data_IF_721482487521
#
_entry.id   IF_721482487521
#
_cell.length_a   1.000
_cell.length_b   1.000
_cell.length_c   1.000
_cell.angle_alpha   90.00
_cell.angle_beta   90.00
_cell.angle_gamma   90.00
#
_symmetry.space_group_name_H-M   'P 1'
#
loop_
_entity.id
_entity.type
_entity.pdbx_description
1 polymer ?
#
# COMPACT_ATOMS: atom_id res chain seq x y z
N UNK A 1 8.69 21.22 -8.12
CA UNK A 1 8.74 20.93 -6.24
C UNK A 1 8.85 19.77 -6.12
N UNK A 2 7.87 18.74 -6.75
CA UNK A 2 7.51 17.39 -5.81
C UNK A 2 8.53 16.61 -6.05
N UNK A 3 9.80 16.57 -7.36
CA UNK A 3 10.93 15.78 -7.46
C UNK A 3 11.71 16.24 -6.04
N UNK A 4 11.78 17.63 -5.65
CA UNK A 4 12.98 17.53 -4.82
C UNK A 4 12.31 17.38 -2.82
N UNK A 5 11.03 17.20 -3.24
CA UNK A 5 10.28 17.14 -2.02
C UNK A 5 9.79 15.62 -1.29
N UNK A 6 8.73 15.71 -2.59
CA UNK A 6 7.82 13.95 -2.44
C UNK A 6 8.50 12.79 -2.53
N UNK A 7 9.22 13.06 -3.94
CA UNK A 7 9.34 12.12 -4.71
C UNK A 7 11.68 11.57 -4.72
N UNK A 8 11.54 12.30 -4.25
CA UNK A 8 13.62 12.01 -3.80
C UNK A 8 13.35 11.43 -1.77
N UNK A 9 12.23 11.33 -1.16
CA UNK A 9 11.91 10.28 -0.75
C UNK A 9 11.74 8.70 -1.04
N UNK A 10 11.73 8.62 -2.24
CA UNK A 10 11.34 7.16 -2.62
C UNK A 10 12.04 6.64 -3.72
N UNK A 11 12.77 7.82 -4.60
CA UNK A 11 13.84 7.31 -5.79
C UNK A 11 14.98 6.37 -4.75
N UNK A 12 15.34 6.37 -3.39
CA UNK A 12 16.25 5.29 -3.21
C UNK A 12 15.43 3.79 -2.35
N UNK A 13 14.17 4.27 -2.99
CA UNK A 13 13.26 2.81 -2.37
C UNK A 13 12.62 1.65 -3.77
N UNK A 14 13.08 2.38 -4.80
CA UNK A 14 12.40 2.01 -5.99
C UNK A 14 12.66 0.58 -6.03
N UNK A 15 13.81 -0.24 -5.45
CA UNK A 15 14.16 -1.56 -5.65
C UNK A 15 13.36 -2.31 -4.33
N UNK A 16 12.45 -1.55 -3.74
CA UNK A 16 11.57 -2.56 -2.20
C UNK A 16 10.59 -3.38 -2.99
N UNK A 17 10.24 -4.37 -2.46
CA UNK A 17 9.79 -5.56 -2.97
C UNK A 17 7.82 -5.13 -3.17
N UNK A 18 7.51 -4.26 -2.28
CA UNK A 18 6.12 -3.66 -2.08
C UNK A 18 5.89 -2.36 -2.12
N UNK A 19 5.54 -1.55 -2.63
CA UNK A 19 5.29 -0.39 -2.54
C UNK A 19 3.51 -0.16 -1.97
N UNK A 20 2.92 1.29 -1.44
CA UNK A 20 1.65 1.52 -1.57
C UNK A 20 1.54 2.75 -1.55
N UNK A 21 0.33 2.93 -2.95
CA UNK A 21 -0.49 4.32 -2.97
C UNK A 21 -1.61 4.84 -2.19
N UNK A 22 -1.35 6.24 -1.65
CA UNK A 22 -2.14 6.86 -0.92
C UNK A 22 -3.55 7.88 -1.78
N UNK A 23 -4.25 7.49 -0.77
CA UNK A 23 -5.24 8.30 -1.86
C UNK A 23 -5.21 10.37 -1.91
N UNK A 24 -4.44 10.47 -2.67
CA UNK A 24 -3.53 12.05 -2.46
C UNK A 24 -3.93 12.49 -3.85
N UNK A 25 -4.39 13.66 -3.99
CA UNK A 25 -4.44 14.40 -5.41
C UNK A 25 -2.91 15.07 -5.87
N UNK A 26 -2.47 14.67 -6.96
CA UNK A 26 -1.29 15.30 -6.66
C UNK A 26 -1.46 16.84 -8.10
N UNK A 27 -2.01 17.80 -7.84
CA UNK A 27 -2.91 18.84 -8.90
C UNK A 27 -1.57 18.89 -10.26
N UNK A 28 -0.03 19.30 -9.33
CA UNK A 28 0.97 18.91 -11.02
C UNK A 28 0.57 17.93 -11.71
N UNK A 29 0.20 17.15 -11.51
CA UNK A 29 0.29 15.45 -12.15
C UNK A 29 -0.97 15.33 -12.94
N UNK A 30 -1.57 14.63 -11.66
CA UNK A 30 -3.43 14.65 -12.22
C UNK A 30 -4.28 15.17 -11.10
N UNK A 31 -4.86 16.70 -11.59
CA UNK A 31 -5.64 16.99 -10.78
C UNK A 31 -7.21 16.63 -10.54
N UNK A 32 -7.55 15.75 -11.21
CA UNK A 32 -8.93 14.94 -11.28
C UNK A 32 -8.97 14.18 -10.41
N UNK A 33 -7.46 13.26 -10.30
CA UNK A 33 -7.78 11.48 -9.72
C UNK A 33 -6.78 11.59 -8.62
N UNK A 34 -6.76 10.95 -7.78
CA UNK A 34 -5.98 10.64 -6.68
C UNK A 34 -4.92 9.97 -7.24
N UNK A 35 -3.99 9.70 -6.74
CA UNK A 35 -2.67 8.89 -6.98
C UNK A 35 -2.71 7.33 -7.35
N UNK A 36 -3.84 7.35 -6.20
CA UNK A 36 -4.21 5.38 -6.19
C UNK A 36 -5.45 5.19 -7.32
N UNK A 37 -6.00 6.00 -7.98
CA UNK A 37 -6.74 5.91 -9.76
C UNK A 37 -5.99 6.67 -10.54
N UNK A 38 -5.00 7.19 -10.30
CA UNK A 38 -4.40 8.24 -11.64
C UNK A 38 -2.99 7.15 -12.77
N UNK A 39 -3.90 6.56 -13.80
CA UNK A 39 -3.07 6.07 -14.36
C UNK A 39 -1.37 6.97 -14.90
N UNK A 40 -1.07 8.50 -14.64
CA UNK A 40 0.03 8.98 -14.71
C UNK A 40 0.06 9.36 -13.59
N UNK A 41 -0.05 9.25 -12.55
CA UNK A 41 0.89 8.96 -11.39
C UNK A 41 1.47 7.66 -11.22
N UNK A 42 0.62 6.74 -11.48
CA UNK A 42 1.24 5.67 -11.63
C UNK A 42 2.29 5.05 -12.85
N UNK A 43 2.33 5.69 -13.85
CA UNK A 43 3.23 5.70 -14.59
C UNK A 43 4.41 6.67 -14.45
N UNK A 44 4.42 7.99 -13.51
CA UNK A 44 5.36 8.15 -13.35
C UNK A 44 6.18 7.25 -11.98
N UNK A 45 5.63 6.65 -11.20
CA UNK A 45 5.58 5.72 -9.97
C UNK A 45 6.34 4.47 -10.67
N UNK A 46 6.36 4.18 -12.22
CA UNK A 46 6.78 2.60 -12.65
C UNK A 46 8.06 3.40 -13.71
N UNK A 47 8.08 4.30 -14.52
CA UNK A 47 8.93 4.94 -15.00
C UNK A 47 9.76 5.78 -14.59
N UNK A 48 9.55 7.17 -13.76
CA UNK A 48 10.14 7.94 -13.53
C UNK A 48 10.87 7.15 -12.25
N UNK A 49 10.27 7.10 -11.36
CA UNK A 49 10.93 6.50 -10.44
C UNK A 49 11.64 5.02 -10.04
N UNK A 50 10.98 4.17 -11.85
CA UNK A 50 11.59 2.92 -11.70
C UNK A 50 10.77 1.77 -10.30
N UNK A 51 10.06 2.32 -9.57
CA UNK A 51 9.41 0.99 -9.09
C UNK A 51 8.91 0.15 -9.55
N UNK A 52 9.88 -1.42 -9.72
CA UNK A 52 9.43 -2.40 -10.12
C UNK A 52 8.55 -3.26 -9.50
N UNK A 53 8.29 -2.86 -8.34
CA UNK A 53 7.83 -4.20 -6.95
C UNK A 53 6.08 -3.46 -7.05
N UNK A 54 5.75 -5.03 -6.20
CA UNK A 54 3.62 -4.98 -6.08
C UNK A 54 3.33 -3.64 -6.02
N UNK A 55 2.58 -2.89 -6.57
CA UNK A 55 1.85 -2.05 -5.76
C UNK A 55 0.13 -2.00 -5.52
N UNK A 56 0.35 -1.98 -4.07
CA UNK A 56 -1.45 -1.80 -3.15
C UNK A 56 -1.69 -0.61 -3.07
N UNK A 57 -3.12 -0.47 -3.48
CA UNK A 57 -3.73 0.57 -2.90
C UNK A 57 -3.71 0.99 -1.32
N UNK A 58 -4.14 2.26 -0.35
CA UNK A 58 -4.37 2.35 0.65
C UNK A 58 -5.44 1.74 0.85
N UNK A 59 -6.01 1.21 1.47
CA UNK A 59 -7.60 1.07 2.17
C UNK A 59 -8.69 1.84 1.82
N UNK A 60 -9.00 0.87 0.36
CA UNK A 60 -10.42 1.73 0.07
C UNK A 60 -11.96 1.69 0.50
N UNK A 61 -11.75 1.51 1.86
CA UNK A 61 -12.91 1.71 2.94
C UNK A 61 -12.87 3.40 3.38
N UNK A 62 -11.39 3.35 3.22
CA UNK A 62 -11.26 5.13 3.70
C UNK A 62 -12.17 5.76 2.50
N UNK A 63 -13.04 6.89 2.86
CA UNK A 63 -13.61 8.40 2.57
C UNK A 63 -13.16 8.87 1.72
N UNK A 64 -11.89 8.86 1.25
CA UNK A 64 -10.83 9.70 0.46
C UNK A 64 -11.41 9.26 -1.01
N UNK A 65 -11.82 8.47 -1.29
CA UNK A 65 -12.77 8.34 -2.45
C UNK A 65 -13.83 7.91 -2.83
N UNK A 66 -14.51 8.52 -4.45
CA UNK A 66 -15.62 8.62 -4.26
C UNK A 66 -16.32 7.43 -5.26
N UNK A 67 -17.63 6.94 -5.18
CA UNK A 67 -18.38 5.95 -5.98
C UNK A 67 -18.48 4.31 -4.76
N UNK A 68 -18.66 3.65 -5.44
CA UNK A 68 -18.58 2.25 -4.53
C UNK A 68 -17.60 1.59 -4.31
N UNK A 69 -17.55 0.52 -3.29
CA UNK A 69 -15.97 -0.22 -3.04
C UNK A 69 -15.29 -1.16 -4.54
N UNK A 70 -16.12 -1.83 -5.29
CA UNK A 70 -16.32 -1.90 -6.77
C UNK A 70 -15.83 -0.72 -7.43
N UNK A 71 -16.35 0.30 -7.61
CA UNK A 71 -15.74 1.16 -8.84
C UNK A 71 -14.27 1.29 -8.47
N UNK A 72 -14.26 1.58 -7.10
CA UNK A 72 -12.77 1.71 -6.17
C UNK A 72 -12.21 1.16 -6.61
N UNK A 73 -12.36 -0.01 -6.51
CA UNK A 73 -11.14 -1.31 -6.97
C UNK A 73 -10.90 -1.17 -8.51
N UNK A 74 -11.56 -1.03 -9.02
CA UNK A 74 -11.78 -1.34 -10.73
C UNK A 74 -10.86 -0.49 -10.88
N UNK A 75 -11.13 0.87 -10.71
CA UNK A 75 -10.40 2.37 -11.08
C UNK A 75 -8.82 2.19 -10.75
N UNK A 76 -8.49 1.75 -9.16
CA UNK A 76 -7.47 1.52 -8.85
C UNK A 76 -6.46 0.54 -9.63
N UNK A 77 -7.12 -0.75 -9.81
CA UNK A 77 -6.44 -1.62 -10.80
C UNK A 77 -6.10 -1.18 -12.36
N UNK A 78 -6.93 -0.70 -12.89
CA UNK A 78 -7.05 0.14 -14.36
C UNK A 78 -6.29 1.19 -14.14
N UNK A 79 -5.76 1.93 -13.11
CA UNK A 79 -4.52 2.87 -13.03
C UNK A 79 -3.10 2.23 -13.12
N UNK A 80 -3.02 0.93 -12.88
CA UNK A 80 -1.72 0.14 -12.39
C UNK A 80 -1.48 -0.36 -10.53
N UNK A 81 -2.43 -0.52 -9.82
CA UNK A 81 -2.11 -0.89 -8.51
C UNK A 81 -2.24 -2.60 -9.19
N UNK A 82 -1.11 -3.26 -8.55
CA UNK A 82 -1.55 -4.82 -8.72
C UNK A 82 -2.59 -5.35 -7.49
N UNK A 83 -2.93 -4.69 -6.39
CA UNK A 83 -3.63 -5.51 -5.65
C UNK A 83 -4.56 -4.29 -4.93
N UNK A 84 -5.71 -4.47 -4.64
CA UNK A 84 -6.98 -3.70 -3.87
C UNK A 84 -6.90 -3.91 -2.79
N UNK A 85 -6.65 -2.75 -1.55
CA UNK A 85 -6.63 -3.19 -0.33
C UNK A 85 -7.78 -2.86 0.11
N UNK A 86 -8.85 -3.65 1.40
CA UNK A 86 -9.76 -3.65 1.94
C UNK A 86 -9.36 -4.05 3.50
N UNK A 87 -9.59 -3.00 4.00
CA UNK A 87 -8.44 -3.51 5.72
C UNK A 87 -10.41 -3.47 6.92
N UNK A 88 -11.26 -3.23 6.60
CA UNK A 88 -12.14 -2.80 7.34
C UNK A 88 -12.81 -4.29 8.25
N UNK A 89 -12.83 -5.15 7.40
CA UNK A 89 -12.85 -6.90 8.17
C UNK A 89 -14.94 -6.60 7.88
N UNK A 90 -15.39 -5.96 6.99
CA UNK A 90 -16.69 -6.04 6.76
C UNK A 90 -16.88 -6.79 5.68
N UNK A 91 -17.67 -8.18 6.16
CA UNK A 91 -18.03 -8.95 4.63
C UNK A 91 -18.30 -9.13 3.55
N UNK A 92 -19.46 -8.40 3.58
CA UNK A 92 -20.23 -7.84 2.34
C UNK A 92 -19.32 -6.81 1.55
N UNK A 93 -18.49 -6.37 2.14
CA UNK A 93 -17.87 -5.21 1.41
C UNK A 93 -16.59 -6.12 0.65
N UNK A 94 -16.08 -7.13 1.29
CA UNK A 94 -14.80 -7.80 1.26
C UNK A 94 -15.29 -8.74 -0.07
N UNK A 95 -16.67 -8.67 0.02
CA UNK A 95 -17.18 -9.81 -1.56
C UNK A 95 -17.80 -8.53 -2.69
N UNK A 96 -17.71 -7.71 -2.39
CA UNK A 96 -17.66 -6.69 -3.24
C UNK A 96 -16.35 -6.24 -4.31
N UNK A 97 -15.83 -5.89 -3.58
CA UNK A 97 -14.54 -5.20 -3.55
C UNK A 97 -13.34 -6.80 -4.47
N UNK A 98 -13.58 -8.19 -3.32
CA UNK A 98 -13.33 -9.14 -4.27
C UNK A 98 -13.70 -9.79 -5.99
N UNK A 99 -15.06 -9.74 -5.67
CA UNK A 99 -15.73 -9.74 -7.31
C UNK A 99 -15.12 -8.38 -8.51
N UNK A 100 -14.71 -7.31 -7.62
CA UNK A 100 -14.52 -6.22 -8.95
C UNK A 100 -12.94 -6.81 -9.21
N UNK A 101 -12.03 -6.95 -8.12
CA UNK A 101 -10.58 -6.67 -8.67
C UNK A 101 -9.83 -7.94 -9.39
N UNK A 102 -11.44 -9.01 -9.69
CA UNK A 102 -10.67 -9.94 -10.69
C UNK A 102 -9.42 -11.27 -10.21
N UNK A 103 -9.11 -12.48 -10.93
CA UNK A 103 -7.73 -12.68 -10.86
C UNK A 103 -6.44 -12.15 -11.20
N UNK A 104 -5.44 -12.69 -10.11
CA UNK A 104 -4.06 -12.12 -9.66
C UNK A 104 -3.53 -12.75 -10.70
N UNK A 105 -2.66 -12.39 -11.60
CA UNK A 105 -2.09 -12.96 -12.70
C UNK A 105 -1.04 -12.11 -13.96
N UNK A 106 -0.76 -12.50 -14.48
CA UNK A 106 0.67 -11.73 -15.03
C UNK A 106 2.08 -11.19 -14.71
N UNK A 107 1.80 -10.19 -14.98
CA UNK A 107 3.13 -9.45 -14.11
C UNK A 107 2.70 -8.62 -12.49
N UNK A 108 1.36 -8.69 -12.49
CA UNK A 108 0.88 -8.57 -10.45
C UNK A 108 1.53 -9.54 -9.93
N UNK A 109 0.63 -11.08 -10.72
CA UNK A 109 1.24 -12.47 -9.54
C UNK A 109 2.88 -12.01 -9.95
N UNK A 110 3.71 -12.31 -10.78
CA UNK A 110 5.12 -12.16 -10.98
C UNK A 110 5.65 -11.28 -9.70
N UNK A 111 5.04 -10.19 -9.67
CA UNK A 111 5.40 -9.34 -8.58
C UNK A 111 4.66 -9.21 -7.18
N UNK A 112 3.71 -10.43 -7.13
CA UNK A 112 3.85 -10.99 -5.82
C UNK A 112 4.38 -11.95 -5.14
N UNK A 113 4.75 -13.11 -6.10
CA UNK A 113 5.30 -13.97 -5.74
C UNK A 113 6.93 -13.29 -5.86
N UNK A 114 7.20 -12.19 -6.39
CA UNK A 114 8.95 -12.04 -5.73
C UNK A 114 8.80 -10.98 -4.12
N UNK A 115 7.16 -10.43 -4.32
CA UNK A 115 7.77 -9.97 -2.52
C UNK A 115 7.34 -10.77 -1.84
N UNK A 116 6.56 -11.99 -2.05
CA UNK A 116 6.48 -13.16 -1.09
C UNK A 116 7.90 -13.66 -0.51
N UNK A 117 8.66 -13.60 -1.82
CA UNK A 117 10.17 -14.96 -1.65
C UNK A 117 11.49 -13.62 -1.02
N UNK A 118 11.21 -12.29 -0.58
CA UNK A 118 11.76 -11.64 -0.40
C UNK A 118 11.26 -11.53 1.42
N UNK A 119 10.54 -12.33 1.86
CA UNK A 119 10.08 -12.31 3.23
C UNK A 119 11.18 -13.12 3.85
N UNK A 120 11.92 -12.09 4.81
CA UNK A 120 12.56 -12.94 5.75
C UNK A 120 12.04 -13.89 6.77
N UNK A 121 12.03 -15.05 7.42
CA UNK A 121 11.51 -15.73 8.42
C UNK A 121 11.70 -15.00 9.59
N UNK A 122 10.08 -14.88 9.89
CA UNK A 122 9.84 -14.33 11.57
C UNK A 122 10.43 -15.26 12.13
N UNK A 123 11.80 -14.76 13.39
CA UNK A 123 12.42 -15.36 14.49
C UNK A 123 10.91 -15.25 15.46
N UNK A 124 11.06 -16.51 15.76
CA UNK A 124 9.88 -16.63 17.02
C UNK A 124 9.75 -15.41 18.05
N UNK A 125 9.01 -15.16 18.09
CA UNK A 125 8.15 -14.05 19.00
C UNK A 125 7.82 -14.70 20.47
N UNK A 126 8.78 -14.41 21.16
CA UNK A 126 8.03 -14.96 23.00
C UNK A 126 6.94 -13.92 22.95
N UNK A 127 5.79 -14.16 23.41
CA UNK A 127 4.31 -13.46 23.40
C UNK A 127 3.87 -12.85 24.52
N UNK A 128 4.93 -13.71 25.97
CA UNK A 128 4.84 -13.44 27.45
C UNK A 128 5.83 -12.47 27.24
N UNK A 129 6.99 -11.93 26.71
CA UNK A 129 7.87 -11.20 27.01
C UNK A 129 7.55 -9.92 26.11
N UNK A 130 6.80 -9.95 25.13
CA UNK A 130 6.56 -8.81 24.36
C UNK A 130 5.22 -8.43 24.90
N UNK A 131 4.58 -8.68 25.64
CA UNK A 131 3.33 -8.30 26.49
C UNK A 131 3.73 -7.56 27.97
N UNK A 132 5.14 -8.57 28.46
CA UNK A 132 5.67 -7.66 29.69
C UNK A 132 5.96 -6.25 29.30
N UNK A 133 6.80 -6.73 27.95
CA UNK A 133 7.24 -5.37 27.84
C UNK A 133 6.32 -3.53 27.28
N UNK A 134 5.62 -4.39 26.60
CA UNK A 134 4.18 -3.82 25.79
C UNK A 134 3.78 -2.87 27.65
N UNK A 135 2.86 -4.00 28.83
CA UNK A 135 2.39 -3.17 30.12
C UNK A 135 3.79 -2.30 30.77
N UNK A 136 5.36 -2.83 30.60
CA UNK A 136 5.64 -1.78 30.95
C UNK A 136 6.09 -0.13 30.73
N UNK A 137 6.03 -0.42 28.88
CA UNK A 137 5.90 1.14 28.33
C UNK A 137 4.46 1.45 28.88
N UNK A 138 3.57 1.38 28.69
CA UNK A 138 2.37 2.13 28.96
C UNK A 138 2.10 2.13 30.55
N UNK A 139 3.45 1.12 31.25
CA UNK A 139 2.68 2.16 33.14
C UNK A 139 3.90 3.15 33.18
N UNK A 140 4.69 3.70 32.01
CA UNK A 140 5.97 4.60 31.99
C UNK A 140 6.99 4.02 32.39
N UNK A 141 7.37 3.05 32.60
CA UNK A 141 7.94 2.28 33.62
C UNK A 141 9.68 1.92 32.90
N UNK A 142 9.41 1.97 31.58
CA UNK A 142 10.42 2.65 30.35
C UNK A 142 11.86 3.35 30.39
N UNK A 143 13.25 3.44 30.88
CA UNK A 143 13.93 4.35 30.67
C UNK A 143 14.26 4.78 32.09
N UNK A 144 14.48 4.32 32.88
CA UNK A 144 15.17 4.47 34.43
C UNK A 144 16.36 3.97 34.13
N UNK A 145 16.82 2.79 33.40
CA UNK A 145 17.96 2.33 33.77
C UNK A 145 18.58 2.48 32.68
N UNK A 146 19.01 3.75 32.10
CA UNK A 146 20.67 4.20 31.55
C UNK A 146 21.41 5.29 32.44
#
# INVERSE_FOLDING_TARGET
ALRWSDFMAFEPLAELPIGMSAHVVYEAIDPERPATQSPRVMTLVREELGFGGLMLTDDLSMQALSGTLAQRAVLALEAGCDIALHCNGTRDEMVEVAGASGRLDGQALARAEHALDCRRLQLPIDIEAAEAEFLSLMQGQAGRDV
#
